data_IF_046877308469
#
_entry.id   IF_046877308469
#
_cell.length_a   1.000
_cell.length_b   1.000
_cell.length_c   1.000
_cell.angle_alpha   90.00
_cell.angle_beta   90.00
_cell.angle_gamma   90.00
#
_symmetry.space_group_name_H-M   'P 1'
#
loop_
_entity.id
_entity.type
_entity.pdbx_description
1 polymer ?
#
# COMPACT_ATOMS: atom_id res chain seq x y z
N UNK A 1 -33.14 -74.20 7.69
CA UNK A 1 -31.43 -73.21 8.82
C UNK A 1 -30.43 -72.81 8.20
N UNK A 2 -30.56 -71.16 7.77
CA UNK A 2 -29.56 -70.30 7.26
C UNK A 2 -30.03 -68.62 8.00
N UNK A 3 -29.01 -68.67 9.28
CA UNK A 3 -28.68 -67.78 9.80
C UNK A 3 -27.93 -66.59 9.16
N UNK A 4 -29.13 -65.29 9.21
CA UNK A 4 -28.03 -64.17 8.37
C UNK A 4 -27.66 -63.43 9.21
N UNK A 5 -26.38 -63.14 9.30
CA UNK A 5 -25.72 -62.28 10.22
C UNK A 5 -25.90 -60.73 9.92
N UNK A 6 -26.66 -60.36 11.18
CA UNK A 6 -26.82 -58.57 10.78
C UNK A 6 -26.13 -58.09 11.22
N UNK A 7 -24.82 -58.83 12.03
CA UNK A 7 -23.45 -57.66 11.98
C UNK A 7 -22.51 -57.26 11.37
N UNK A 8 -22.59 -58.03 9.46
CA UNK A 8 -21.77 -57.30 8.90
C UNK A 8 -21.89 -56.31 8.01
N UNK A 9 -23.69 -56.14 8.25
CA UNK A 9 -23.53 -54.58 7.26
C UNK A 9 -23.69 -53.38 8.01
N UNK A 10 -24.08 -53.52 9.72
CA UNK A 10 -24.01 -52.33 10.35
C UNK A 10 -22.32 -51.72 10.21
N UNK A 11 -21.40 -52.69 10.25
CA UNK A 11 -19.98 -52.01 10.15
C UNK A 11 -19.36 -51.59 9.12
N UNK A 12 -19.78 -52.07 7.23
CA UNK A 12 -19.96 -51.17 6.46
C UNK A 12 -20.27 -49.39 6.82
N UNK A 13 -21.60 -49.46 7.16
CA UNK A 13 -22.07 -48.49 7.25
C UNK A 13 -21.89 -47.40 8.45
N UNK A 14 -20.64 -47.26 8.94
CA UNK A 14 -20.22 -46.66 10.38
C UNK A 14 -19.52 -45.93 10.21
N UNK A 15 -18.55 -46.78 8.97
CA UNK A 15 -17.32 -46.69 8.76
C UNK A 15 -16.95 -45.54 7.89
N UNK A 16 -18.12 -44.95 6.83
CA UNK A 16 -17.96 -43.80 5.56
C UNK A 16 -18.27 -42.57 6.11
N UNK A 17 -18.11 -42.22 7.48
CA UNK A 17 -18.68 -40.74 7.73
C UNK A 17 -17.37 -39.87 8.71
N UNK A 18 -16.36 -40.42 9.27
CA UNK A 18 -14.97 -39.71 9.19
C UNK A 18 -14.21 -39.78 8.84
N UNK A 19 -14.02 -39.77 7.59
CA UNK A 19 -12.49 -39.43 6.62
C UNK A 19 -12.59 -38.37 5.78
N UNK A 20 -14.06 -37.47 5.39
CA UNK A 20 -14.01 -36.41 4.94
C UNK A 20 -13.08 -34.88 5.29
N UNK A 21 -12.74 -34.93 6.38
CA UNK A 21 -12.14 -33.61 6.69
C UNK A 21 -10.48 -33.21 6.44
N UNK A 22 -9.95 -34.61 6.28
CA UNK A 22 -8.73 -34.21 5.89
C UNK A 22 -7.73 -34.04 4.81
N UNK A 23 -8.84 -33.58 3.85
CA UNK A 23 -8.33 -33.40 2.27
C UNK A 23 -7.88 -31.89 1.60
N UNK A 24 -9.02 -31.12 2.95
CA UNK A 24 -8.70 -29.63 2.97
C UNK A 24 -7.30 -29.18 3.14
N UNK A 25 -5.94 -28.93 3.26
CA UNK A 25 -5.85 -27.93 3.44
C UNK A 25 -5.80 -26.99 4.75
N UNK A 26 -5.73 -26.51 5.59
CA UNK A 26 -6.55 -25.40 6.17
C UNK A 26 -5.67 -24.20 5.14
N UNK A 27 -6.40 -23.54 4.24
CA UNK A 27 -5.86 -22.42 3.56
C UNK A 27 -6.19 -21.57 4.76
N UNK A 28 -5.56 -21.45 5.79
CA UNK A 28 -4.90 -20.22 6.72
C UNK A 28 -4.96 -19.63 5.93
N UNK A 29 -6.16 -18.72 5.87
CA UNK A 29 -6.64 -17.49 5.79
C UNK A 29 -6.02 -17.07 7.11
N UNK A 30 -4.77 -16.95 7.28
CA UNK A 30 -4.83 -16.13 8.51
C UNK A 30 -5.45 -14.57 8.61
N UNK A 31 -6.82 -14.49 8.55
CA UNK A 31 -7.35 -13.05 8.77
C UNK A 31 -6.80 -12.34 9.84
N UNK A 32 -5.46 -11.88 9.84
CA UNK A 32 -5.39 -11.05 10.50
C UNK A 32 -6.30 -10.29 10.50
N UNK A 33 -6.67 -9.55 11.82
CA UNK A 33 -7.56 -8.52 12.17
C UNK A 33 -6.55 -7.70 11.70
N UNK A 34 -7.92 -6.79 10.72
CA UNK A 34 -6.75 -5.68 10.42
C UNK A 34 -6.59 -4.46 10.95
N UNK A 35 -5.95 -3.81 11.27
CA UNK A 35 -5.66 -3.01 11.96
C UNK A 35 -6.52 -1.20 11.81
N UNK A 36 -7.71 -0.99 12.07
CA UNK A 36 -8.39 -0.07 12.04
C UNK A 36 -7.89 0.89 12.52
N UNK A 37 -7.26 2.36 12.02
CA UNK A 37 -6.70 3.56 12.16
C UNK A 37 -7.99 4.28 13.07
N UNK A 38 -7.86 4.80 13.96
CA UNK A 38 -8.72 5.54 15.02
C UNK A 38 -9.00 7.15 13.94
N UNK A 39 -9.66 7.89 14.40
CA UNK A 39 -10.02 8.90 13.92
C UNK A 39 -9.32 9.76 13.82
N UNK A 40 -8.41 10.02 15.53
CA UNK A 40 -7.45 11.32 15.73
C UNK A 40 -6.05 10.87 14.64
N UNK A 41 -5.87 9.41 14.65
CA UNK A 41 -4.28 8.76 13.99
C UNK A 41 -4.63 9.23 12.42
N UNK A 42 -5.72 8.96 12.07
CA UNK A 42 -5.60 9.53 10.79
C UNK A 42 -6.05 11.44 10.37
N UNK A 43 -6.77 11.69 11.23
CA UNK A 43 -6.18 13.20 11.27
C UNK A 43 -4.97 13.99 11.65
N UNK A 44 -4.05 13.12 12.23
CA UNK A 44 -2.74 13.20 12.68
C UNK A 44 -1.65 12.81 11.65
N UNK A 45 -2.48 12.06 10.69
CA UNK A 45 -1.65 11.39 9.44
C UNK A 45 -1.74 12.19 8.09
N UNK A 46 -2.72 12.45 7.82
CA UNK A 46 -3.26 13.85 7.32
C UNK A 46 -2.64 14.62 7.19
N UNK A 47 -2.45 15.62 8.52
CA UNK A 47 -1.52 16.75 8.93
C UNK A 47 -0.11 16.44 8.48
N UNK A 48 0.40 15.59 8.72
CA UNK A 48 1.65 15.42 8.85
C UNK A 48 2.01 14.74 7.62
N UNK A 49 0.92 14.36 6.87
CA UNK A 49 1.49 14.07 5.42
C UNK A 49 1.65 15.31 4.56
N UNK A 50 0.46 16.35 4.42
CA UNK A 50 0.25 17.36 4.31
C UNK A 50 1.89 18.47 4.38
N UNK A 51 2.04 18.37 5.51
CA UNK A 51 3.56 19.27 5.82
C UNK A 51 4.76 18.77 5.03
N UNK A 52 4.63 17.35 4.72
CA UNK A 52 5.82 16.30 4.50
C UNK A 52 5.77 16.44 2.84
N UNK A 53 4.91 16.65 2.06
CA UNK A 53 4.59 16.42 0.56
C UNK A 53 4.30 17.75 -0.02
N UNK A 54 3.84 19.11 0.92
CA UNK A 54 3.63 20.09 0.55
C UNK A 54 2.20 20.00 -0.14
N UNK A 55 1.22 19.05 -0.06
CA UNK A 55 -0.07 19.10 -0.91
C UNK A 55 -0.84 19.04 0.09
N UNK A 56 -2.04 20.04 -0.17
CA UNK A 56 -2.86 20.35 0.87
C UNK A 56 -4.10 19.46 0.31
N UNK A 57 -4.44 19.21 -0.70
CA UNK A 57 -5.51 18.03 -1.32
C UNK A 57 -5.38 16.72 -1.63
N UNK A 58 -4.63 16.15 -0.28
CA UNK A 58 -4.24 14.78 -0.07
C UNK A 58 -5.51 14.25 0.19
N UNK A 59 -5.91 12.88 -0.68
CA UNK A 59 -7.00 12.08 -0.68
C UNK A 59 -7.36 11.91 0.28
N UNK A 60 -8.71 11.65 1.54
CA UNK A 60 -8.44 11.12 2.84
C UNK A 60 -8.74 9.76 2.57
N UNK A 61 -9.15 9.15 1.76
CA UNK A 61 -9.67 7.84 1.42
C UNK A 61 -8.37 7.00 1.08
N UNK A 62 -7.23 8.13 0.46
CA UNK A 62 -5.93 7.03 0.07
C UNK A 62 -5.38 7.22 1.63
N UNK A 63 -5.30 8.22 2.27
CA UNK A 63 -4.43 8.45 3.59
C UNK A 63 -4.98 7.52 4.53
N UNK A 64 -6.13 7.37 4.66
CA UNK A 64 -6.72 6.19 5.62
C UNK A 64 -5.62 4.70 5.01
N UNK A 65 -6.12 4.60 3.92
CA UNK A 65 -5.39 3.19 3.51
C UNK A 65 -4.10 3.14 3.37
N UNK A 66 -3.11 4.30 3.80
CA UNK A 66 -1.46 4.16 3.84
C UNK A 66 -1.58 3.94 5.20
N UNK A 67 -2.04 4.47 6.06
CA UNK A 67 -1.84 4.60 7.62
C UNK A 67 -2.32 3.25 8.33
N UNK A 68 -3.50 2.37 7.35
CA UNK A 68 -3.71 1.29 7.54
C UNK A 68 -2.99 0.02 7.42
N UNK A 69 -2.17 0.41 6.05
CA UNK A 69 -0.96 -0.77 5.39
C UNK A 69 0.31 -0.58 6.63
N UNK A 70 0.54 0.77 6.77
CA UNK A 70 1.36 0.93 7.96
C UNK A 70 1.48 0.70 9.24
N UNK A 71 0.58 0.40 9.56
CA UNK A 71 -0.01 0.03 10.93
C UNK A 71 0.26 -1.25 10.80
N UNK A 72 -0.14 -1.95 9.80
CA UNK A 72 -0.16 -3.91 9.89
C UNK A 72 0.86 -4.20 9.40
N UNK A 73 2.38 -3.16 8.68
CA UNK A 73 3.58 -3.62 8.53
C UNK A 73 4.45 -3.80 9.83
N UNK A 74 3.99 -2.59 10.30
CA UNK A 74 4.96 -1.72 11.21
C UNK A 74 4.40 -1.57 12.47
N UNK A 75 4.35 -2.84 13.29
CA UNK A 75 3.84 -2.40 14.90
C UNK A 75 3.72 -1.28 16.05
N UNK A 76 5.19 -0.49 15.53
CA UNK A 76 5.48 0.17 16.39
C UNK A 76 5.09 1.39 15.43
N UNK A 77 4.73 1.53 14.37
CA UNK A 77 4.70 2.73 13.81
C UNK A 77 3.41 3.91 14.50
N UNK A 78 2.48 3.51 15.05
CA UNK A 78 1.43 4.46 16.19
C UNK A 78 2.35 5.31 16.82
N UNK A 79 3.66 4.92 17.93
CA UNK A 79 4.45 5.29 18.81
C UNK A 79 5.50 6.21 17.50
N UNK A 80 5.72 5.81 16.44
CA UNK A 80 6.58 6.95 15.89
C UNK A 80 5.68 7.97 15.38
N UNK A 81 4.22 7.57 14.53
CA UNK A 81 3.00 8.88 14.47
C UNK A 81 3.25 9.62 15.51
N UNK A 82 3.22 9.26 16.82
CA UNK A 82 2.97 9.98 17.58
C UNK A 82 4.45 10.81 17.85
N UNK A 83 5.29 10.64 18.02
CA UNK A 83 6.50 11.35 17.80
C UNK A 83 6.98 12.46 16.71
N UNK A 84 6.14 12.12 15.67
CA UNK A 84 6.22 13.12 14.39
C UNK A 84 5.52 14.37 14.76
N UNK A 85 4.81 14.24 15.93
CA UNK A 85 3.76 15.43 16.54
C UNK A 85 2.63 15.17 14.86
N UNK A 86 2.63 16.64 14.88
CA UNK A 86 1.48 17.15 13.40
C UNK A 86 2.08 17.98 12.78
N UNK A 87 1.23 18.18 11.62
CA UNK A 87 1.20 19.50 10.34
C UNK A 87 2.36 20.40 11.08
N UNK A 88 1.94 21.28 11.77
CA UNK A 88 2.89 22.20 12.24
C UNK A 88 4.21 22.10 13.28
N UNK A 89 4.40 20.99 13.65
CA UNK A 89 5.62 20.72 14.66
C UNK A 89 6.36 19.36 13.91
N UNK A 90 5.58 18.85 12.61
CA UNK A 90 7.25 17.86 12.07
C UNK A 90 8.28 18.50 11.35
N UNK A 91 8.49 19.42 11.04
CA UNK A 91 9.55 19.70 10.33
C UNK A 91 10.27 20.24 11.07
N UNK A 92 10.11 20.68 12.50
CA UNK A 92 10.99 20.76 13.59
C UNK A 92 11.25 19.51 14.28
N UNK A 93 10.02 18.78 14.07
CA UNK A 93 10.64 16.95 15.32
C UNK A 93 12.12 16.15 14.08
N UNK A 94 11.63 16.42 13.41
CA UNK A 94 12.92 15.86 11.97
C UNK A 94 13.83 16.32 12.06
N UNK A 95 13.89 17.56 12.23
CA UNK A 95 15.42 18.54 12.41
C UNK A 95 16.21 18.18 12.90
N UNK A 96 15.77 17.60 14.56
CA UNK A 96 16.55 16.85 15.87
C UNK A 96 16.37 16.00 16.25
N UNK A 97 15.86 15.08 15.78
CA UNK A 97 16.18 13.26 15.18
C UNK A 97 15.81 12.69 13.97
N UNK A 98 16.99 11.86 14.41
CA UNK A 98 17.05 11.03 13.17
C UNK A 98 16.27 9.99 12.58
N UNK A 99 15.44 9.02 14.00
CA UNK A 99 14.25 8.34 13.92
C UNK A 99 13.14 9.23 13.43
N UNK A 100 13.17 10.11 13.66
CA UNK A 100 11.65 11.15 12.88
C UNK A 100 12.09 11.25 11.58
N UNK A 101 13.05 11.66 11.12
CA UNK A 101 13.64 11.83 9.80
C UNK A 101 13.62 10.76 8.58
N UNK A 102 13.89 9.34 9.43
CA UNK A 102 13.48 8.10 8.68
C UNK A 102 12.01 7.66 8.68
N UNK A 103 11.28 8.02 9.79
CA UNK A 103 9.64 7.78 9.77
C UNK A 103 9.03 8.43 8.82
N UNK A 104 9.23 10.17 8.59
CA UNK A 104 9.00 11.05 8.04
C UNK A 104 9.27 10.50 6.36
N UNK A 105 11.07 10.01 6.22
CA UNK A 105 11.29 9.61 4.73
C UNK A 105 10.40 8.54 4.31
N UNK A 106 9.82 7.56 5.18
CA UNK A 106 8.73 6.36 4.93
C UNK A 106 7.73 6.72 4.59
N UNK A 107 6.78 7.92 4.97
CA UNK A 107 5.40 8.51 4.78
C UNK A 107 5.64 9.31 3.69
N UNK A 108 6.47 9.74 3.02
CA UNK A 108 6.80 10.88 2.31
C UNK A 108 7.05 9.40 1.09
N UNK A 109 7.64 8.48 1.03
CA UNK A 109 8.33 7.70 0.00
C UNK A 109 6.72 6.99 -0.30
N UNK A 110 5.83 6.31 0.95
CA UNK A 110 4.66 5.98 0.73
C UNK A 110 3.78 6.40 -0.28
N UNK A 111 3.82 8.23 0.16
CA UNK A 111 2.94 9.13 -0.97
C UNK A 111 3.18 9.62 -2.31
N UNK A 112 5.09 8.98 -2.72
CA UNK A 112 5.57 9.46 -3.90
C UNK A 112 5.34 8.15 -4.90
N UNK A 113 5.41 6.98 -3.98
CA UNK A 113 5.65 5.59 -5.17
C UNK A 113 4.02 4.98 -4.86
N UNK A 114 3.26 5.35 -4.46
CA UNK A 114 1.94 4.82 -4.36
C UNK A 114 1.93 3.23 -3.23
N UNK A 115 3.21 2.97 -2.84
CA UNK A 115 3.39 1.54 -1.75
C UNK A 115 3.99 1.90 -0.80
N UNK A 116 4.05 0.91 0.55
CA UNK A 116 4.08 0.66 1.62
C UNK A 116 5.16 -0.91 1.97
N UNK A 117 6.07 -0.08 2.25
CA UNK A 117 7.21 -1.80 2.71
C UNK A 117 8.66 -1.62 2.00
N UNK A 118 9.11 -2.38 2.27
CA UNK A 118 10.60 -2.35 1.97
C UNK A 118 10.61 -2.66 0.28
N UNK A 119 11.10 -2.19 -0.80
CA UNK A 119 10.93 -2.42 -2.55
C UNK A 119 11.57 -3.34 -2.46
N UNK A 120 12.32 -4.19 -1.36
CA UNK A 120 13.33 -5.92 -1.82
C UNK A 120 12.82 -6.85 -1.30
N UNK A 121 11.46 -6.91 -0.81
CA UNK A 121 10.60 -8.04 -0.14
C UNK A 121 8.96 -8.71 -0.45
N UNK A 122 8.96 -9.49 -0.61
CA UNK A 122 7.40 -10.13 -1.07
C UNK A 122 6.09 -9.14 0.05
N UNK A 123 6.41 -8.06 0.84
CA UNK A 123 5.99 -7.39 1.73
C UNK A 123 5.65 -6.21 1.45
N UNK A 124 5.47 -5.95 -0.04
CA UNK A 124 5.16 -4.39 -0.64
C UNK A 124 3.63 -4.57 -0.94
N UNK A 125 3.20 -3.71 -0.71
CA UNK A 125 1.47 -3.20 -0.63
C UNK A 125 1.56 -2.09 -1.84
N UNK A 126 0.33 -2.44 -2.72
CA UNK A 126 0.22 -1.49 -3.63
C UNK A 126 -1.29 -0.59 -3.06
N UNK A 127 -1.19 0.47 -2.53
CA UNK A 127 -2.14 1.82 -2.10
C UNK A 127 -2.79 2.47 -3.44
N UNK A 128 -1.98 2.76 -4.26
CA UNK A 128 -2.18 3.74 -5.65
C UNK A 128 -1.24 3.78 -6.33
N UNK A 129 -1.93 3.42 -7.58
CA UNK A 129 -1.23 3.46 -8.87
C UNK A 129 -0.60 4.71 -9.46
N UNK A 130 -2.28 5.18 -9.95
CA UNK A 130 -2.58 6.74 -10.48
C UNK A 130 -2.62 7.40 -9.70
N UNK A 131 -2.77 7.67 -8.90
CA UNK A 131 -2.80 8.53 -7.75
C UNK A 131 -1.46 8.51 -6.92
N UNK A 132 -0.61 8.18 -7.41
CA UNK A 132 1.04 8.35 -6.35
C UNK A 132 1.80 9.70 -7.07
N UNK A 133 2.45 10.34 -5.79
CA UNK A 133 2.43 11.73 -6.09
C UNK A 133 3.55 12.01 -6.95
N UNK A 134 4.65 10.92 -7.10
CA UNK A 134 5.84 11.40 -8.40
C UNK A 134 4.97 11.44 -9.84
N UNK A 135 3.96 11.06 -9.93
CA UNK A 135 3.12 11.85 -11.24
C UNK A 135 2.60 12.83 -11.55
N UNK A 136 2.29 13.67 -10.33
CA UNK A 136 1.46 14.92 -10.25
C UNK A 136 2.79 16.08 -10.97
N UNK A 137 3.73 16.11 -10.85
CA UNK A 137 4.68 17.19 -10.91
C UNK A 137 5.24 17.03 -12.60
N UNK A 138 4.60 16.11 -13.45
CA UNK A 138 5.05 15.79 -14.98
C UNK A 138 3.50 16.08 -15.56
N UNK A 139 2.66 15.62 -15.02
CA UNK A 139 1.13 15.30 -15.55
C UNK A 139 0.65 16.09 -16.57
N UNK A 140 1.45 17.08 -17.17
CA UNK A 140 1.41 17.78 -18.49
C UNK A 140 1.79 17.66 -19.39
N UNK A 141 3.32 16.64 -19.40
CA UNK A 141 3.75 16.38 -20.19
C UNK A 141 3.76 14.87 -20.59
N UNK A 142 3.78 14.25 -19.39
CA UNK A 142 3.79 12.56 -19.40
C UNK A 142 2.46 11.57 -18.70
N UNK A 143 2.16 10.60 -19.44
CA UNK A 143 1.36 9.96 -18.95
C UNK A 143 1.55 9.40 -17.25
N UNK A 144 0.66 8.76 -16.71
CA UNK A 144 0.82 7.47 -15.54
C UNK A 144 0.77 6.38 -16.79
N UNK A 145 1.93 5.30 -16.55
CA UNK A 145 2.39 4.37 -17.65
C UNK A 145 1.03 3.60 -17.17
N UNK A 146 0.67 3.13 -18.49
CA UNK A 146 -0.88 2.38 -18.68
C UNK A 146 -1.95 2.76 -18.85
N UNK A 147 -1.74 4.00 -18.58
CA UNK A 147 -3.36 4.93 -18.88
C UNK A 147 -2.72 5.87 -20.10
N UNK A 148 -3.47 5.90 -21.65
CA UNK A 148 -3.47 6.62 -22.20
C UNK A 148 -3.81 7.72 -22.07
N UNK A 149 -2.82 8.51 -22.90
CA UNK A 149 -2.56 10.40 -22.31
C UNK A 149 -2.14 10.82 -24.32
N UNK A 150 -3.74 11.65 -24.14
CA UNK A 150 -3.57 12.66 -25.35
C UNK A 150 -3.73 11.81 -26.55
N UNK A 151 -3.62 12.34 -27.55
CA UNK A 151 -4.41 11.63 -29.05
C UNK A 151 -3.29 11.04 -29.17
N UNK A 152 -2.85 10.10 -30.35
CA UNK A 152 -1.88 9.76 -31.12
C UNK A 152 -0.80 10.45 -31.44
N UNK A 153 0.37 9.69 -31.32
CA UNK A 153 1.53 11.02 -31.31
C UNK A 153 1.81 11.78 -30.54
N UNK A 154 1.25 11.87 -29.46
CA UNK A 154 1.79 13.01 -28.53
C UNK A 154 3.04 13.29 -28.39
N UNK A 155 3.62 12.45 -27.88
CA UNK A 155 5.39 12.48 -27.37
C UNK A 155 5.68 13.59 -28.96
N UNK A 156 5.45 13.69 -29.88
CA UNK A 156 5.86 14.39 -31.09
C UNK A 156 6.33 15.73 -30.72
N UNK A 157 5.17 16.28 -29.76
CA UNK A 157 5.75 17.87 -29.54
C UNK A 157 6.59 17.93 -28.64
N UNK A 158 7.12 18.95 -28.38
CA UNK A 158 8.18 19.62 -27.44
C UNK A 158 7.13 19.59 -25.97
N UNK A 159 8.04 18.91 -24.91
CA UNK A 159 6.88 19.19 -23.11
C UNK A 159 6.34 20.57 -22.90
N UNK A 160 5.54 20.87 -22.29
CA UNK A 160 5.00 21.86 -21.95
C UNK A 160 6.00 22.87 -21.50
N UNK A 161 6.66 24.03 -21.88
CA UNK A 161 7.45 25.07 -21.40
C UNK A 161 8.76 24.99 -21.83
N UNK A 162 9.11 24.28 -22.93
CA UNK A 162 10.20 23.51 -23.83
C UNK A 162 10.60 24.77 -24.83
N UNK A 163 11.13 25.36 -25.19
CA UNK A 163 10.84 26.11 -26.33
C UNK A 163 11.92 25.65 -27.57
N UNK A 164 12.81 24.43 -27.68
CA UNK A 164 13.76 24.17 -28.21
C UNK A 164 14.29 22.49 -28.35
N UNK A 165 14.73 22.18 -29.07
CA UNK A 165 15.09 20.98 -29.24
C UNK A 165 16.14 21.13 -28.90
N UNK A 166 16.78 19.79 -27.72
CA UNK A 166 18.28 19.56 -27.29
C UNK A 166 19.20 19.72 -28.83
N UNK A 167 20.37 21.06 -28.52
CA UNK A 167 21.43 20.86 -30.14
C UNK A 167 22.49 19.91 -30.11
N UNK A 168 22.34 18.76 -29.11
CA UNK A 168 23.23 17.60 -28.93
C UNK A 168 22.91 16.59 -28.94
N UNK A 169 23.62 16.00 -30.20
CA UNK A 169 22.95 14.66 -30.07
C UNK A 169 22.99 13.52 -29.10
N UNK A 170 21.89 13.18 -28.76
CA UNK A 170 21.68 11.96 -27.09
C UNK A 170 22.91 11.49 -27.12
N UNK A 171 23.96 11.07 -27.10
CA UNK A 171 25.05 9.80 -27.12
C UNK A 171 24.93 9.04 -26.02
N UNK A 172 23.77 7.64 -26.24
CA UNK A 172 23.46 6.98 -25.65
C UNK A 172 24.55 5.32 -25.58
#
# INVERSE_FOLDING_TARGET
>A
MKTINLQRRRLIGVGGLLLSAALFPPMGRFAFAAVKPTESQLTQFISISQALTGYQDLNPILAERYLTAMLNLYPDFSTHLSALGDGETVMSRIAHNKSNTEWAMRITHAWYTGTVGPNQDDAVEVIAYKDALMYRPTADGLPVPTYCFRGELWFSALPPGITREPTVPATF
#
